data_IF_035558565332
#
_entry.id   IF_035558565332
#
_cell.length_a   1.000
_cell.length_b   1.000
_cell.length_c   1.000
_cell.angle_alpha   90.00
_cell.angle_beta   90.00
_cell.angle_gamma   90.00
#
_symmetry.space_group_name_H-M   'P 1'
#
loop_
_entity.id
_entity.type
_entity.pdbx_description
1 polymer ?
#
# COMPACT_ATOMS: atom_id res chain seq x y z
N UNK A 1 -0.36 -8.88 -30.08
CA UNK A 1 0.16 -8.09 -29.70
C UNK A 1 1.56 -8.51 -29.10
N UNK A 2 3.11 -7.75 -29.60
CA UNK A 2 4.09 -8.43 -29.54
C UNK A 2 4.35 -8.81 -27.95
N UNK A 3 4.74 -9.26 -26.87
CA UNK A 3 5.00 -9.28 -25.42
C UNK A 3 6.52 -8.76 -25.83
N UNK A 4 6.83 -7.42 -25.03
CA UNK A 4 7.94 -6.65 -24.94
C UNK A 4 8.87 -8.30 -24.37
N UNK A 5 10.02 -7.86 -25.08
CA UNK A 5 11.19 -8.93 -24.27
C UNK A 5 12.16 -8.39 -23.65
N UNK A 6 11.60 -8.88 -22.35
CA UNK A 6 12.34 -8.35 -21.25
C UNK A 6 13.51 -8.77 -21.07
N UNK A 7 14.02 -7.79 -21.26
CA UNK A 7 15.86 -7.81 -20.97
C UNK A 7 16.56 -7.92 -19.67
N UNK A 8 16.78 -8.84 -18.94
CA UNK A 8 17.17 -8.98 -17.64
C UNK A 8 18.65 -8.08 -17.88
N UNK A 9 19.15 -7.11 -17.17
CA UNK A 9 20.03 -6.12 -17.33
C UNK A 9 20.52 -6.58 -15.97
N UNK A 10 22.14 -7.02 -15.82
CA UNK A 10 22.67 -6.95 -14.43
C UNK A 10 23.73 -6.18 -14.54
N UNK A 11 23.76 -5.56 -13.46
CA UNK A 11 24.55 -4.45 -13.35
C UNK A 11 25.17 -4.55 -12.20
N UNK A 12 26.84 -4.85 -12.35
CA UNK A 12 28.00 -5.30 -10.90
C UNK A 12 28.01 -4.31 -10.30
N UNK A 13 28.18 -3.01 -10.91
CA UNK A 13 29.03 -2.15 -9.75
C UNK A 13 27.66 -0.39 -9.99
N UNK A 14 27.72 0.58 -9.51
CA UNK A 14 26.85 1.70 -9.33
C UNK A 14 27.33 2.35 -10.83
N UNK A 15 28.23 2.46 -11.34
CA UNK A 15 28.51 3.17 -13.04
C UNK A 15 27.35 2.57 -13.76
N UNK A 16 27.63 1.08 -13.66
CA UNK A 16 26.69 0.58 -15.05
C UNK A 16 25.10 0.75 -14.21
N UNK A 17 24.53 0.97 -13.47
CA UNK A 17 23.57 0.85 -12.95
C UNK A 17 22.86 2.46 -13.51
N UNK A 18 23.95 3.43 -13.33
CA UNK A 18 23.61 5.22 -13.59
C UNK A 18 23.62 5.28 -15.25
N UNK A 19 24.11 4.24 -16.08
CA UNK A 19 24.47 4.21 -17.58
C UNK A 19 22.88 3.59 -17.76
N UNK A 20 22.44 2.48 -17.29
CA UNK A 20 21.36 1.81 -17.38
C UNK A 20 19.98 3.08 -17.38
N UNK A 21 20.01 3.63 -16.03
CA UNK A 21 19.16 4.79 -15.70
C UNK A 21 18.96 5.65 -16.71
N UNK A 22 20.02 6.24 -17.15
CA UNK A 22 19.88 7.47 -18.19
C UNK A 22 19.34 7.02 -18.98
N UNK A 23 19.24 5.61 -20.24
CA UNK A 23 18.73 4.63 -21.21
C UNK A 23 17.42 4.40 -20.69
N UNK A 24 16.96 4.47 -19.50
CA UNK A 24 15.26 4.09 -19.37
C UNK A 24 13.96 5.43 -19.80
N UNK A 25 13.57 5.62 -21.01
CA UNK A 25 12.46 5.96 -21.15
C UNK A 25 11.67 5.42 -20.03
N UNK A 26 10.85 6.38 -19.22
CA UNK A 26 9.83 6.14 -18.66
C UNK A 26 8.68 6.66 -19.67
N UNK A 27 8.41 5.80 -20.50
CA UNK A 27 7.15 5.78 -21.71
C UNK A 27 6.33 5.08 -21.71
N UNK A 28 4.64 4.80 -21.82
CA UNK A 28 4.20 4.17 -21.45
C UNK A 28 4.12 3.02 -22.59
N UNK A 29 4.55 1.72 -22.33
CA UNK A 29 4.85 0.24 -23.43
C UNK A 29 6.36 0.13 -23.11
N UNK A 30 7.25 1.08 -22.68
CA UNK A 30 8.93 1.03 -22.28
C UNK A 30 9.37 -0.05 -21.39
N UNK A 31 8.82 0.36 -20.39
CA UNK A 31 9.60 0.01 -19.11
C UNK A 31 8.09 -0.53 -17.97
N UNK A 32 8.35 -2.14 -18.14
CA UNK A 32 6.72 -2.47 -17.08
C UNK A 32 7.20 -2.04 -15.47
N UNK A 33 5.72 -1.82 -14.49
CA UNK A 33 6.05 -1.80 -13.71
C UNK A 33 5.14 -2.16 -13.10
N UNK A 34 5.65 -2.91 -12.03
CA UNK A 34 4.99 -3.87 -11.22
C UNK A 34 5.10 -3.40 -9.71
N UNK A 35 4.16 -3.87 -8.75
CA UNK A 35 4.10 -3.36 -7.02
C UNK A 35 3.29 -4.90 -6.99
N UNK A 36 4.16 -5.47 -6.07
CA UNK A 36 3.88 -6.94 -5.44
C UNK A 36 2.88 -6.07 -3.55
N UNK A 37 3.37 -5.54 -3.43
CA UNK A 37 2.77 -4.75 -2.02
C UNK A 37 1.96 -3.06 -2.29
N UNK A 38 0.82 -3.59 -2.79
CA UNK A 38 0.13 -2.50 -2.58
C UNK A 38 -0.43 -2.04 -1.35
N UNK A 39 -0.34 -0.23 -0.69
CA UNK A 39 -0.96 -0.40 0.37
C UNK A 39 -1.03 1.27 0.53
N UNK A 40 -1.56 1.93 1.69
CA UNK A 40 -2.22 3.17 1.59
C UNK A 40 -3.05 3.91 1.05
N UNK A 41 -4.01 3.14 0.36
CA UNK A 41 -5.45 3.49 -0.59
C UNK A 41 -6.53 4.51 0.28
N UNK A 42 -6.30 3.96 1.51
CA UNK A 42 -7.17 4.59 2.69
C UNK A 42 -6.61 4.56 4.44
N UNK A 43 -5.68 5.55 4.04
CA UNK A 43 -4.28 5.65 5.10
C UNK A 43 -5.14 5.93 6.14
N UNK A 44 -4.69 5.54 7.62
CA UNK A 44 -5.09 5.88 8.73
C UNK A 44 -4.38 7.31 9.09
N UNK A 45 -5.48 7.76 9.98
CA UNK A 45 -5.09 9.55 10.28
C UNK A 45 -5.50 9.78 11.41
N UNK A 46 -5.46 11.57 11.65
CA UNK A 46 -6.16 12.15 12.35
C UNK A 46 -7.54 12.34 12.26
N UNK A 47 -7.32 12.91 11.38
CA UNK A 47 -8.77 13.41 10.75
C UNK A 47 -9.08 13.44 9.52
N UNK A 48 -10.45 13.99 8.71
CA UNK A 48 -10.33 13.85 7.60
C UNK A 48 -9.90 14.54 6.75
N UNK A 49 -9.31 16.00 7.14
CA UNK A 49 -8.30 16.15 6.24
C UNK A 49 -7.34 15.66 5.50
N UNK A 50 -6.34 14.58 6.28
CA UNK A 50 -4.77 14.39 5.99
C UNK A 50 -5.35 12.60 5.79
N UNK A 51 -6.53 11.91 6.16
CA UNK A 51 -6.82 10.74 6.36
C UNK A 51 -8.09 10.10 5.55
N UNK A 52 -8.51 8.90 5.14
CA UNK A 52 -9.78 8.06 5.28
C UNK A 52 -10.39 7.82 6.43
N UNK A 53 -9.34 7.05 6.99
CA UNK A 53 -9.89 6.30 8.05
C UNK A 53 -8.74 6.68 9.47
N UNK A 54 -9.61 6.51 10.76
CA UNK A 54 -9.33 6.39 11.78
C UNK A 54 -8.39 5.47 12.41
N UNK A 55 -7.52 5.30 13.41
CA UNK A 55 -6.29 4.74 14.14
C UNK A 55 -6.86 3.29 13.96
N UNK A 56 -8.44 3.19 14.31
CA UNK A 56 -8.84 1.65 14.12
C UNK A 56 -9.85 1.06 12.86
N UNK A 57 -9.31 1.80 11.37
CA UNK A 57 -9.47 1.71 10.07
C UNK A 57 -11.35 1.78 10.36
N UNK A 58 -11.65 2.78 11.09
CA UNK A 58 -13.32 3.12 10.89
C UNK A 58 -13.06 4.71 10.14
N UNK A 59 -13.65 4.46 9.01
CA UNK A 59 -13.95 5.71 7.67
C UNK A 59 -14.41 6.42 8.29
N UNK A 60 -13.54 7.89 8.30
CA UNK A 60 -14.27 9.71 8.80
C UNK A 60 -15.70 9.54 8.01
N UNK A 61 -16.20 10.09 9.06
CA UNK A 61 -18.11 10.39 8.52
C UNK A 61 -19.15 8.85 8.41
N UNK A 62 -18.43 8.11 8.01
CA UNK A 62 -18.71 6.56 8.07
C UNK A 62 -19.01 5.74 9.35
N UNK A 63 -19.33 5.78 10.63
CA UNK A 63 -19.38 4.51 11.63
C UNK A 63 -19.52 3.47 11.29
N UNK A 64 -20.50 3.39 10.41
CA UNK A 64 -20.50 1.52 10.47
C UNK A 64 -19.52 0.85 9.45
N UNK A 65 -18.46 1.85 8.38
CA UNK A 65 -17.58 1.41 7.52
C UNK A 65 -16.43 1.60 8.40
N UNK A 66 -15.88 0.02 7.93
CA UNK A 66 -14.06 -0.39 8.48
C UNK A 66 -13.45 -0.52 7.44
N UNK A 67 -11.96 -0.61 7.13
CA UNK A 67 -10.76 -0.76 6.46
C UNK A 67 -10.05 -1.81 6.83
N UNK A 68 -9.85 -2.85 6.97
CA UNK A 68 -8.92 -3.69 7.62
C UNK A 68 -7.65 -4.61 6.75
N UNK A 69 -7.19 -3.70 5.61
CA UNK A 69 -6.18 -4.46 4.96
C UNK A 69 -4.84 -3.61 4.82
N UNK A 70 -4.10 -3.68 3.85
CA UNK A 70 -2.58 -2.87 3.70
C UNK A 70 -3.10 -1.53 3.27
N UNK A 71 -4.13 -1.21 2.78
CA UNK A 71 -4.53 0.24 2.69
C UNK A 71 -4.81 1.41 3.48
N UNK A 72 -5.11 0.63 4.67
CA UNK A 72 -4.57 1.64 5.96
C UNK A 72 -2.97 1.97 6.52
N UNK A 73 -2.30 1.81 5.45
CA UNK A 73 -1.10 2.64 5.80
C UNK A 73 -0.70 3.69 5.26
N UNK A 74 -0.21 4.75 6.50
CA UNK A 74 -0.11 6.22 6.21
C UNK A 74 1.23 6.11 5.70
N UNK A 75 2.57 5.28 5.33
CA UNK A 75 3.65 5.02 4.76
C UNK A 75 3.79 3.52 4.27
N UNK A 76 4.64 3.91 3.51
CA UNK A 76 5.79 2.56 3.05
C UNK A 76 6.49 1.56 4.31
N UNK A 77 6.20 0.68 4.40
CA UNK A 77 6.81 -0.21 5.80
C UNK A 77 8.54 -0.42 5.02
N UNK A 78 8.71 -0.52 4.00
CA UNK A 78 10.20 -1.61 3.47
C UNK A 78 10.57 -2.49 3.82
N UNK A 79 9.34 -3.29 4.32
CA UNK A 79 9.55 -4.65 4.63
C UNK A 79 7.86 -5.51 4.14
N UNK A 80 8.17 -6.75 3.75
CA UNK A 80 6.93 -7.51 3.59
C UNK A 80 5.46 -7.55 4.43
N UNK A 81 4.37 -6.76 4.22
CA UNK A 81 3.87 -6.06 5.05
C UNK A 81 2.52 -7.17 5.73
N UNK A 82 2.44 -8.63 5.53
CA UNK A 82 1.41 -9.24 5.86
C UNK A 82 1.10 -8.81 6.96
N UNK A 83 2.38 -9.51 8.01
CA UNK A 83 2.24 -9.54 9.53
C UNK A 83 1.82 -8.21 10.29
N UNK A 84 2.52 -7.43 9.34
CA UNK A 84 1.25 -5.85 9.84
C UNK A 84 0.28 -5.64 9.49
N UNK A 85 -0.68 -6.34 8.55
CA UNK A 85 -1.68 -5.83 8.17
C UNK A 85 -2.70 -7.11 8.59
N UNK A 86 -2.18 -8.77 9.67
CA UNK A 86 -2.95 -9.10 10.22
C UNK A 86 -2.95 -8.40 11.29
N UNK A 87 -1.91 -8.15 12.26
CA UNK A 87 -2.09 -7.21 13.68
C UNK A 87 -2.98 -6.15 13.22
N UNK A 88 -2.96 -5.36 12.10
CA UNK A 88 -3.59 -4.16 12.28
C UNK A 88 -5.14 -4.65 11.45
N UNK A 89 -5.92 -5.92 11.17
CA UNK A 89 -6.52 -6.68 10.82
C UNK A 89 -7.22 -6.99 12.13
N UNK A 90 -6.91 -7.78 13.21
CA UNK A 90 -6.67 -7.52 14.48
C UNK A 90 -7.53 -6.96 15.04
N UNK A 91 -6.46 -5.64 15.51
CA UNK A 91 -6.79 -4.77 16.00
C UNK A 91 -8.30 -3.82 15.48
N UNK A 92 -8.44 -3.51 14.32
CA UNK A 92 -9.40 -3.07 13.61
C UNK A 92 -10.93 -4.66 14.12
N UNK A 93 -10.67 -5.70 14.18
CA UNK A 93 -11.86 -6.41 14.51
C UNK A 93 -11.80 -6.60 16.24
N UNK A 94 -10.95 -6.27 16.49
CA UNK A 94 -11.58 -5.80 18.09
C UNK A 94 -12.14 -4.51 18.89
N UNK A 95 -11.92 -3.63 18.10
CA UNK A 95 -12.47 -2.47 17.85
C UNK A 95 -14.23 -2.74 17.87
N UNK A 96 -14.49 -3.43 16.26
CA UNK A 96 -15.54 -3.92 16.10
C UNK A 96 -16.34 -4.47 17.76
N UNK A 97 -16.02 -5.97 17.55
CA UNK A 97 -16.44 -6.59 18.60
C UNK A 97 -17.03 -5.42 19.91
N UNK A 98 -16.00 -4.70 20.18
CA UNK A 98 -16.29 -3.84 21.44
C UNK A 98 -17.39 -2.76 21.51
N UNK A 99 -17.92 -2.68 20.27
CA UNK A 99 -18.56 -1.49 19.30
C UNK A 99 -19.99 -2.06 18.87
N UNK A 100 -19.72 -3.39 18.80
CA UNK A 100 -21.28 -4.03 17.70
C UNK A 100 -22.09 -4.17 18.68
N UNK A 101 -22.44 -4.31 20.16
CA UNK A 101 -23.49 -3.84 20.66
C UNK A 101 -24.41 -2.08 20.71
N UNK A 102 -23.65 -1.19 20.19
CA UNK A 102 -24.21 -0.08 19.93
C UNK A 102 -24.03 0.19 18.29
N UNK A 103 -23.76 -0.64 17.63
CA UNK A 103 -23.99 -1.00 16.21
C UNK A 103 -25.09 -1.49 15.83
N UNK A 104 -25.76 -2.09 16.32
CA UNK A 104 -27.29 -2.77 16.47
C UNK A 104 -28.29 -2.31 17.09
#
# INVERSE_FOLDING_TARGET
MPVAKTTTIEARDAARLDEIAADCEFKPGKVPVSAAHLQGGCAMGSGPSDSVTDSYGRVHGTPWLFVADASLFPNSLEVNPYVTIMALADRVAQRIREELPALL
#
